data_IF_893283223750
#
_entry.id   IF_893283223750
#
_cell.length_a   1.000
_cell.length_b   1.000
_cell.length_c   1.000
_cell.angle_alpha   90.00
_cell.angle_beta   90.00
_cell.angle_gamma   90.00
#
_symmetry.space_group_name_H-M   'P 1'
#
loop_
_entity.id
_entity.type
_entity.pdbx_description
1 polymer ?
#
# COMPACT_ATOMS: atom_id res chain seq x y z
N UNK A 1 9.38 15.52 -3.12
CA UNK A 1 10.14 14.19 -3.37
C UNK A 1 9.83 13.07 -2.72
N UNK A 2 9.23 11.72 -3.89
CA UNK A 2 9.14 10.42 -3.10
C UNK A 2 10.38 9.76 -2.73
N UNK A 3 11.20 9.94 -1.69
CA UNK A 3 12.20 9.42 -0.84
C UNK A 3 12.30 7.97 -0.41
N UNK A 4 11.15 7.74 -0.13
CA UNK A 4 10.52 6.27 0.50
C UNK A 4 10.89 5.42 -0.87
N UNK A 5 10.61 5.86 -1.82
CA UNK A 5 11.13 4.95 -3.18
C UNK A 5 12.58 5.12 -3.48
N UNK A 6 13.42 5.70 -3.07
CA UNK A 6 14.73 6.26 -3.25
C UNK A 6 14.74 7.56 -3.73
N UNK A 7 13.89 8.18 -4.10
CA UNK A 7 13.62 9.42 -4.66
C UNK A 7 13.40 9.35 -6.59
N UNK A 8 13.32 10.77 -6.92
CA UNK A 8 12.95 10.55 -8.58
C UNK A 8 13.79 11.73 -8.89
N UNK A 9 14.44 12.27 -8.32
CA UNK A 9 15.75 13.29 -8.98
C UNK A 9 17.10 12.44 -9.07
N UNK A 10 17.68 13.31 -10.10
CA UNK A 10 19.49 12.67 -9.61
C UNK A 10 19.77 13.78 -8.79
N UNK A 11 19.22 14.59 -8.33
CA UNK A 11 19.79 15.56 -7.43
C UNK A 11 19.47 14.95 -5.60
N UNK A 12 18.38 14.66 -5.68
CA UNK A 12 18.07 13.65 -4.27
C UNK A 12 19.60 12.60 -4.04
N UNK A 13 19.91 13.17 -2.87
CA UNK A 13 21.31 12.83 -2.03
C UNK A 13 21.20 12.43 -0.77
N UNK A 14 20.25 12.69 -0.16
CA UNK A 14 19.78 11.99 0.96
C UNK A 14 18.53 12.33 1.61
N UNK A 15 17.84 11.65 2.32
CA UNK A 15 16.39 11.72 3.62
C UNK A 15 16.70 12.53 4.35
N UNK A 16 15.46 13.43 4.49
CA UNK A 16 15.47 14.62 5.45
C UNK A 16 14.37 13.86 6.41
N UNK A 17 14.49 14.91 7.69
CA UNK A 17 13.38 14.60 8.66
C UNK A 17 12.67 15.74 9.23
N UNK A 18 11.41 15.99 9.73
CA UNK A 18 10.91 17.14 10.10
C UNK A 18 11.42 17.47 10.48
N UNK A 19 12.22 17.50 11.44
CA UNK A 19 13.45 18.67 12.38
C UNK A 19 14.25 19.40 11.45
N UNK A 20 14.73 18.93 10.84
CA UNK A 20 15.56 19.19 9.63
C UNK A 20 14.97 19.00 8.14
N UNK A 21 14.00 19.46 7.26
CA UNK A 21 13.06 18.84 6.47
C UNK A 21 13.80 19.01 4.92
N UNK A 22 14.88 20.33 4.80
CA UNK A 22 15.04 20.70 3.35
C UNK A 22 16.64 21.29 3.74
N UNK A 23 17.45 20.45 2.25
CA UNK A 23 18.73 20.68 1.71
C UNK A 23 18.62 21.83 0.64
N UNK A 24 19.77 22.77 0.49
CA UNK A 24 19.87 22.98 -0.96
C UNK A 24 20.76 22.38 -2.12
N UNK A 25 20.75 22.44 -3.02
CA UNK A 25 21.67 21.24 -4.12
C UNK A 25 21.56 22.43 -5.85
N UNK A 26 22.20 23.34 -5.94
CA UNK A 26 22.48 23.83 -7.77
C UNK A 26 21.50 24.97 -7.05
N UNK A 27 21.37 25.62 -6.49
CA UNK A 27 20.70 26.67 -5.51
C UNK A 27 18.97 26.77 -5.39
N UNK A 28 18.65 24.89 -5.46
CA UNK A 28 17.20 24.59 -5.67
C UNK A 28 16.86 24.01 -3.70
N UNK A 29 16.02 24.33 -3.24
CA UNK A 29 15.35 23.80 -1.86
C UNK A 29 15.10 22.19 -2.49
N UNK A 30 15.76 21.48 -1.66
CA UNK A 30 14.84 20.20 -1.62
C UNK A 30 14.63 19.60 -0.32
N UNK A 31 13.61 18.96 -0.69
CA UNK A 31 12.30 18.75 0.62
C UNK A 31 12.51 17.28 0.40
N UNK A 32 12.81 16.27 1.52
CA UNK A 32 12.88 14.81 0.62
C UNK A 32 12.20 14.19 2.09
N UNK A 33 11.39 14.31 3.03
CA UNK A 33 11.07 13.66 4.58
C UNK A 33 10.53 12.73 3.61
N UNK A 34 10.59 11.48 4.91
CA UNK A 34 9.92 9.95 3.94
C UNK A 34 8.65 10.36 4.25
N UNK A 35 8.10 10.64 5.08
CA UNK A 35 6.83 10.63 5.65
C UNK A 35 6.43 12.01 5.72
N UNK A 36 5.91 13.02 4.64
CA UNK A 36 5.41 13.94 3.98
C UNK A 36 3.66 14.04 4.54
N UNK A 37 3.20 12.99 4.62
CA UNK A 37 2.03 13.42 5.34
C UNK A 37 1.66 13.25 6.51
N UNK A 38 3.01 13.08 7.27
CA UNK A 38 2.97 13.68 9.04
C UNK A 38 2.69 15.17 9.15
N UNK A 39 3.48 15.85 8.33
CA UNK A 39 3.52 17.26 8.42
C UNK A 39 2.47 18.07 8.48
N UNK A 40 1.36 17.73 8.04
CA UNK A 40 -0.15 17.76 7.55
C UNK A 40 -1.07 16.81 8.28
N UNK A 41 -1.20 16.14 9.67
CA UNK A 41 -1.31 14.87 9.40
C UNK A 41 -3.12 14.96 9.77
N UNK A 42 -3.77 16.25 9.86
CA UNK A 42 -5.17 16.05 9.80
C UNK A 42 -5.91 16.26 8.54
N UNK A 43 -5.34 16.66 7.37
CA UNK A 43 -5.67 16.68 5.76
C UNK A 43 -4.95 15.27 5.09
N UNK A 44 -3.60 14.73 5.53
CA UNK A 44 -3.46 13.48 5.23
C UNK A 44 -4.56 12.06 5.19
N UNK A 45 -4.99 12.39 6.77
CA UNK A 45 -6.02 11.76 7.27
C UNK A 45 -7.23 11.66 6.99
N UNK A 46 -8.08 13.01 6.73
CA UNK A 46 -9.28 12.85 5.88
C UNK A 46 -9.09 12.36 4.77
N UNK A 47 -7.87 12.87 4.44
CA UNK A 47 -7.76 12.22 2.52
C UNK A 47 -7.77 10.87 2.20
N UNK A 48 -7.02 10.64 3.13
CA UNK A 48 -6.89 8.70 3.28
C UNK A 48 -7.97 7.89 3.27
N UNK A 49 -8.78 8.55 4.75
CA UNK A 49 -9.96 7.50 4.57
C UNK A 49 -11.35 8.28 4.03
N UNK A 50 -11.32 9.07 3.21
CA UNK A 50 -12.02 8.96 2.48
C UNK A 50 -12.34 8.34 1.31
N UNK A 51 -11.13 7.43 0.92
CA UNK A 51 -11.26 6.56 -0.19
C UNK A 51 -10.99 5.48 0.48
N UNK A 52 -10.54 4.95 1.41
CA UNK A 52 -10.61 3.90 2.10
C UNK A 52 -11.57 3.44 3.14
N UNK A 53 -12.21 4.28 3.83
CA UNK A 53 -13.54 3.93 4.33
C UNK A 53 -14.68 3.05 2.96
N UNK A 54 -14.57 3.41 2.42
CA UNK A 54 -15.73 2.67 1.61
C UNK A 54 -15.58 1.10 1.17
N UNK A 55 -14.07 0.97 0.79
CA UNK A 55 -13.50 -0.77 1.06
C UNK A 55 -13.68 -1.35 2.13
N UNK A 56 -13.40 -0.38 3.24
CA UNK A 56 -14.04 -1.25 4.42
C UNK A 56 -15.24 -1.41 5.05
N UNK A 57 -15.95 -1.01 4.29
CA UNK A 57 -17.58 -0.57 4.38
C UNK A 57 -18.22 -2.00 3.46
N UNK A 58 -17.49 -2.08 1.98
CA UNK A 58 -17.86 -3.28 1.62
C UNK A 58 -17.56 -4.67 1.88
N UNK A 59 -16.21 -4.73 2.90
CA UNK A 59 -15.67 -5.96 3.54
C UNK A 59 -16.59 -6.20 4.56
N UNK A 60 -17.04 -5.01 5.21
CA UNK A 60 -18.15 -5.25 7.05
C UNK A 60 -19.37 -5.79 6.29
N UNK A 61 -20.29 -5.30 4.78
CA UNK A 61 -21.40 -5.72 4.38
C UNK A 61 -21.21 -6.82 3.93
N UNK A 62 -20.68 -7.82 3.03
CA UNK A 62 -20.38 -8.55 2.56
C UNK A 62 -19.68 -9.69 2.87
N UNK A 63 -18.84 -9.83 3.69
CA UNK A 63 -17.84 -10.52 4.84
C UNK A 63 -16.07 -10.31 3.27
N UNK A 64 -15.05 -10.79 3.72
CA UNK A 64 -13.90 -10.48 2.67
C UNK A 64 -14.05 -11.43 1.66
N UNK A 65 -14.91 -12.53 1.38
CA UNK A 65 -14.43 -13.37 -0.04
C UNK A 65 -15.91 -12.40 -1.00
N UNK A 66 -17.08 -12.35 -0.30
CA UNK A 66 -17.70 -11.92 -1.16
C UNK A 66 -17.41 -10.18 -2.13
N UNK A 67 -16.49 -9.21 -0.95
CA UNK A 67 -16.16 -8.24 -1.43
C UNK A 67 -15.16 -8.20 -2.23
N UNK A 68 -14.02 -9.21 -1.89
CA UNK A 68 -12.87 -9.10 -2.94
C UNK A 68 -13.41 -9.93 -4.08
N UNK A 69 -13.94 -10.78 -4.57
CA UNK A 69 -14.36 -11.24 -5.72
C UNK A 69 -15.30 -10.44 -6.43
N UNK A 70 -15.59 -9.58 -5.93
CA UNK A 70 -16.84 -8.57 -6.47
C UNK A 70 -16.05 -6.99 -6.68
N UNK A 71 -15.28 -7.26 -6.09
CA UNK A 71 -14.23 -6.18 -6.56
C UNK A 71 -12.55 -5.96 -6.42
N UNK A 72 -12.37 -5.90 -7.86
CA UNK A 72 -11.10 -6.27 -8.56
C UNK A 72 -9.80 -5.40 -7.94
N UNK A 73 -9.87 -4.12 -7.09
CA UNK A 73 -9.25 -3.64 -6.30
C UNK A 73 -9.04 -4.09 -4.97
N UNK A 74 -10.03 -4.81 -4.23
CA UNK A 74 -9.80 -5.60 -3.31
C UNK A 74 -9.28 -6.92 -3.55
N UNK A 75 -9.71 -7.22 -4.54
CA UNK A 75 -9.01 -8.89 -4.72
C UNK A 75 -7.01 -8.58 -4.86
N UNK A 76 -7.11 -7.33 -5.70
CA UNK A 76 -5.20 -7.12 -5.70
C UNK A 76 -5.04 -7.06 -4.82
N UNK A 77 -5.54 -6.36 -3.57
CA UNK A 77 -5.13 -6.12 -2.00
C UNK A 77 -4.68 -7.03 -1.34
N UNK A 78 -5.28 -8.23 -1.72
CA UNK A 78 -4.88 -9.50 -0.84
C UNK A 78 -3.26 -10.10 -0.68
N UNK A 79 -2.45 -10.15 -0.06
CA UNK A 79 -1.10 -10.16 0.01
C UNK A 79 -1.23 -11.73 1.15
N UNK A 80 -1.57 -12.03 1.69
CA UNK A 80 -1.85 -13.20 2.44
C UNK A 80 -3.60 -14.15 2.44
N UNK A 81 -3.66 -15.16 2.72
CA UNK A 81 -4.73 -15.78 2.50
C UNK A 81 -4.79 -17.67 2.78
N UNK A 82 -5.50 -17.46 3.93
CA UNK A 82 -5.52 -19.21 4.39
C UNK A 82 -3.92 -19.51 4.29
N UNK A 83 -2.96 -19.05 4.95
CA UNK A 83 -1.26 -19.30 5.07
C UNK A 83 -0.70 -19.50 4.03
N UNK A 84 -0.96 -19.13 2.71
CA UNK A 84 -0.30 -18.94 1.32
C UNK A 84 -0.44 -17.32 1.41
N UNK A 85 0.92 -16.96 0.55
CA UNK A 85 1.32 -15.43 0.16
C UNK A 85 0.56 -15.64 -1.52
N UNK A 86 -0.38 -14.44 -1.77
CA UNK A 86 -1.01 -14.33 -2.54
C UNK A 86 -0.90 -12.65 -3.52
N UNK A 87 0.43 -12.28 -2.95
CA UNK A 87 1.31 -10.97 -3.89
C UNK A 87 2.37 -11.96 -4.03
N UNK A 88 2.82 -12.09 -5.90
CA UNK A 88 3.97 -12.30 -6.38
C UNK A 88 5.32 -11.55 -5.68
N UNK A 89 5.14 -10.45 -5.66
CA UNK A 89 6.41 -9.94 -5.72
C UNK A 89 6.58 -9.56 -3.92
N UNK A 90 6.07 -10.62 -3.37
CA UNK A 90 6.13 -10.29 -1.83
C UNK A 90 6.63 -12.19 -1.91
N UNK A 91 5.99 -12.99 -2.73
CA UNK A 91 6.30 -14.51 -2.34
C UNK A 91 7.67 -14.25 -3.06
N UNK A 92 8.25 -14.06 -4.10
CA UNK A 92 9.24 -14.06 -4.63
C UNK A 92 10.74 -13.06 -3.44
N UNK A 93 9.92 -12.37 -2.71
CA UNK A 93 10.84 -11.13 -1.90
C UNK A 93 11.40 -12.06 -0.74
N UNK A 94 10.46 -13.31 -0.42
CA UNK A 94 10.67 -14.04 0.85
C UNK A 94 11.18 -15.74 0.34
N UNK A 95 11.31 -15.79 -0.90
CA UNK A 95 11.52 -17.18 -1.47
C UNK A 95 10.20 -18.03 -1.02
N UNK A 96 8.91 -17.70 -0.66
CA UNK A 96 7.76 -18.70 -0.76
C UNK A 96 7.05 -18.76 -1.45
N UNK A 97 5.99 -19.89 -2.00
CA UNK A 97 5.13 -20.34 -2.44
C UNK A 97 4.10 -19.07 -3.23
N UNK A 98 3.76 -18.77 -4.56
CA UNK A 98 2.86 -17.82 -4.86
C UNK A 98 1.68 -18.33 -5.04
N UNK A 99 0.75 -17.92 -4.54
CA UNK A 99 -0.48 -19.34 -4.57
C UNK A 99 -1.91 -17.88 -5.51
N UNK A 100 -2.60 -17.42 -6.37
CA UNK A 100 -3.68 -16.99 -6.50
C UNK A 100 -4.80 -16.56 -5.42
N UNK A 101 -4.83 -16.02 -5.03
CA UNK A 101 -5.99 -14.66 -3.88
C UNK A 101 -7.82 -15.97 -4.81
N UNK A 102 -7.69 -15.37 -5.91
CA UNK A 102 -9.13 -16.04 -6.29
C UNK A 102 -9.47 -17.60 -6.21
N UNK A 103 -8.35 -17.81 -7.09
CA UNK A 103 -8.37 -19.20 -6.53
C UNK A 103 -8.47 -19.87 -5.48
N UNK A 104 -8.08 -19.56 -4.47
CA UNK A 104 -8.27 -20.16 -3.20
C UNK A 104 -9.42 -19.21 -2.74
N UNK A 105 -10.40 -18.57 -3.11
CA UNK A 105 -11.20 -17.83 -2.88
C UNK A 105 -12.70 -18.51 -3.41
N UNK A 106 -12.24 -18.76 -4.69
CA UNK A 106 -13.07 -20.18 -5.34
C UNK A 106 -13.34 -21.37 -4.75
N UNK A 107 -11.83 -22.21 -4.82
CA UNK A 107 -11.84 -23.14 -4.01
C UNK A 107 -13.12 -23.31 -2.63
N UNK A 108 -12.92 -22.60 -1.68
CA UNK A 108 -13.53 -22.25 -0.55
C UNK A 108 -14.86 -22.44 -0.56
N UNK A 109 -15.60 -21.62 -1.86
CA UNK A 109 -17.04 -21.71 -2.53
C UNK A 109 -17.33 -22.73 -2.90
N UNK A 110 -16.19 -24.23 -3.18
CA UNK A 110 -17.72 -25.82 -3.58
C UNK A 110 -17.00 -26.22 -2.02
N UNK A 111 -16.61 -26.23 -1.36
CA UNK A 111 -16.51 -27.08 0.11
C UNK A 111 -18.39 -26.92 0.67
N UNK A 112 -19.03 -26.63 0.74
CA UNK A 112 -20.38 -26.63 1.43
C UNK A 112 -21.09 -27.80 0.74
#
# INVERSE_FOLDING_TARGET
IAIDQGGIFETTDRITTHDNPTYEKHGVVHYAVANMPGAVPRTSTLALTNVTVPYAVQIANKGYKEACLGNSALLKGINTLDGYVTFEAVAEAHGVEYKGAKELLEAETVSC
#
